data_IF_320991906348
#
_entry.id   IF_320991906348
#
_cell.length_a   1.000
_cell.length_b   1.000
_cell.length_c   1.000
_cell.angle_alpha   90.00
_cell.angle_beta   90.00
_cell.angle_gamma   90.00
#
_symmetry.space_group_name_H-M   'P 1'
#
loop_
_entity.id
_entity.type
_entity.pdbx_description
1 polymer ?
#
# COMPACT_ATOMS: atom_id res chain seq x y z
N UNK A 1 3.66 -26.02 23.00
CA UNK A 1 2.68 -26.95 22.30
C UNK A 1 2.43 -26.36 20.84
N UNK A 2 2.05 -26.78 19.61
CA UNK A 2 1.91 -25.83 18.37
C UNK A 2 0.69 -26.21 18.13
N UNK A 3 -0.26 -24.71 17.86
CA UNK A 3 -1.15 -24.90 17.78
C UNK A 3 -1.43 -25.15 15.88
N UNK A 4 -2.13 -26.36 16.29
CA UNK A 4 -2.56 -26.92 14.85
C UNK A 4 -3.24 -25.78 13.83
N UNK A 5 -2.52 -24.91 13.31
CA UNK A 5 -3.39 -24.25 11.96
C UNK A 5 -4.60 -25.09 11.62
N UNK A 6 -5.69 -25.08 11.84
CA UNK A 6 -6.93 -25.30 11.12
C UNK A 6 -6.96 -24.43 10.15
N UNK A 7 -7.18 -25.72 8.81
CA UNK A 7 -7.25 -25.00 7.56
C UNK A 7 -8.34 -24.35 7.27
N UNK A 8 -9.53 -24.43 8.20
CA UNK A 8 -10.56 -24.15 7.88
C UNK A 8 -11.17 -23.65 8.95
N UNK A 9 -11.89 -22.08 8.25
CA UNK A 9 -12.13 -21.36 8.87
C UNK A 9 -13.86 -20.79 8.65
N UNK A 10 -14.60 -20.73 10.09
CA UNK A 10 -15.73 -19.98 9.24
C UNK A 10 -16.27 -18.63 9.43
N UNK A 11 -16.40 -17.64 9.29
CA UNK A 11 -16.71 -16.30 10.12
C UNK A 11 -17.99 -16.05 10.17
N UNK A 12 -18.95 -15.95 10.96
CA UNK A 12 -20.31 -16.31 11.06
C UNK A 12 -20.70 -14.89 11.16
N UNK A 13 -21.95 -14.56 10.69
CA UNK A 13 -22.93 -13.35 11.19
C UNK A 13 -21.61 -11.68 10.72
N UNK A 14 -21.30 -11.62 9.53
CA UNK A 14 -20.24 -10.43 9.05
C UNK A 14 -21.28 -9.83 8.41
N UNK A 15 -20.95 -8.51 8.98
CA UNK A 15 -21.51 -7.29 7.41
C UNK A 15 -20.73 -7.28 6.37
N UNK A 16 -20.25 -8.04 5.31
CA UNK A 16 -19.50 -8.01 4.33
C UNK A 16 -19.68 -7.01 3.52
N UNK A 17 -18.35 -6.28 3.50
CA UNK A 17 -18.03 -5.45 2.00
C UNK A 17 -17.12 -5.86 0.86
N UNK A 18 -17.49 -5.99 -0.06
CA UNK A 18 -16.46 -6.45 -1.21
C UNK A 18 -15.93 -6.04 -1.64
N UNK A 19 -15.49 -4.42 -2.34
CA UNK A 19 -15.75 -3.22 -1.18
C UNK A 19 -17.13 -3.06 -1.08
N UNK A 20 -18.05 -3.02 -2.01
CA UNK A 20 -19.38 -2.94 -1.80
C UNK A 20 -20.54 -3.65 -1.26
N UNK A 21 -21.50 -3.21 -0.41
CA UNK A 21 -22.23 -3.82 0.52
C UNK A 21 -22.77 -5.09 -0.06
N UNK A 22 -22.26 -6.22 0.52
CA UNK A 22 -23.00 -7.76 0.46
C UNK A 22 -24.24 -7.56 1.26
N UNK A 23 -24.70 -7.19 2.60
CA UNK A 23 -24.51 -7.42 3.76
C UNK A 23 -24.50 -8.49 4.61
N UNK A 24 -25.56 -9.07 5.65
CA UNK A 24 -24.94 -9.81 6.86
C UNK A 24 -24.90 -11.33 5.73
N UNK A 25 -23.36 -12.09 5.70
CA UNK A 25 -23.00 -13.23 5.54
C UNK A 25 -22.54 -14.38 6.12
N UNK A 26 -22.49 -15.27 6.09
CA UNK A 26 -21.24 -16.49 6.40
C UNK A 26 -20.28 -16.48 5.57
N UNK A 27 -19.04 -16.67 5.58
CA UNK A 27 -17.81 -16.49 4.97
C UNK A 27 -16.79 -17.44 5.37
N UNK A 28 -16.75 -18.97 4.64
CA UNK A 28 -15.83 -20.18 4.83
C UNK A 28 -14.48 -19.61 4.26
N UNK A 29 -13.51 -19.82 4.90
CA UNK A 29 -11.88 -20.00 4.38
C UNK A 29 -11.46 -21.37 4.50
N UNK A 30 -11.22 -21.92 3.32
CA UNK A 30 -10.49 -23.29 3.00
C UNK A 30 -8.92 -22.74 2.55
N UNK A 31 -8.21 -23.02 3.63
CA UNK A 31 -6.56 -22.36 3.43
C UNK A 31 -6.57 -21.16 3.73
N UNK A 32 -5.51 -20.84 2.25
CA UNK A 32 -5.36 -19.21 2.00
C UNK A 32 -6.35 -18.75 1.01
N UNK A 33 -7.50 -19.24 0.76
CA UNK A 33 -8.80 -19.04 0.27
C UNK A 33 -10.18 -18.76 1.07
N UNK A 34 -10.75 -17.87 -0.01
CA UNK A 34 -12.01 -17.66 0.33
C UNK A 34 -12.81 -18.50 -0.65
N UNK A 35 -13.35 -20.02 0.26
CA UNK A 35 -13.84 -20.91 -0.46
C UNK A 35 -15.72 -20.54 -0.87
N UNK A 36 -16.19 -19.81 0.05
CA UNK A 36 -17.40 -20.04 0.06
C UNK A 36 -17.99 -18.56 0.65
N UNK A 37 -18.75 -17.87 0.80
CA UNK A 37 -19.82 -16.75 1.14
C UNK A 37 -21.45 -17.13 0.92
N UNK A 38 -21.86 -16.98 2.23
CA UNK A 38 -23.45 -17.61 1.93
C UNK A 38 -24.42 -16.67 2.93
N UNK A 39 -25.37 -16.54 2.92
CA UNK A 39 -26.37 -15.83 4.11
C UNK A 39 -26.10 -16.64 5.19
N UNK A 40 -25.85 -18.19 5.44
CA UNK A 40 -25.87 -19.25 6.39
C UNK A 40 -25.32 -20.69 5.88
N UNK A 41 -23.75 -20.82 6.71
CA UNK A 41 -22.90 -22.00 6.43
C UNK A 41 -23.01 -22.78 7.72
N UNK A 42 -23.79 -23.79 7.59
CA UNK A 42 -24.08 -25.08 8.43
C UNK A 42 -22.74 -25.92 8.26
N UNK A 43 -21.53 -25.74 8.86
CA UNK A 43 -20.51 -26.45 8.90
C UNK A 43 -20.43 -28.03 9.25
N UNK A 44 -21.84 -28.44 9.55
CA UNK A 44 -21.79 -29.73 10.20
C UNK A 44 -20.85 -30.09 11.50
N UNK A 45 -20.66 -31.47 11.61
CA UNK A 45 -19.83 -31.85 12.86
C UNK A 45 -18.53 -32.83 12.55
N UNK A 46 -18.67 -32.80 11.23
CA UNK A 46 -17.63 -34.08 10.62
C UNK A 46 -16.43 -33.68 10.43
N UNK A 47 -15.72 -32.09 10.32
CA UNK A 47 -14.87 -31.57 9.85
C UNK A 47 -14.51 -30.69 10.92
N UNK A 48 -13.57 -30.35 11.68
CA UNK A 48 -12.93 -29.34 12.42
C UNK A 48 -12.89 -28.27 11.80
N UNK A 49 -13.36 -27.17 12.21
CA UNK A 49 -13.32 -26.01 11.47
C UNK A 49 -13.14 -24.89 12.85
N UNK A 50 -12.14 -23.96 12.86
CA UNK A 50 -12.77 -22.52 13.79
C UNK A 50 -13.78 -21.98 13.35
N UNK A 51 -13.99 -21.65 14.10
CA UNK A 51 -15.77 -20.95 14.41
C UNK A 51 -15.25 -19.15 14.30
N UNK A 52 -15.22 -18.07 13.85
CA UNK A 52 -15.01 -16.86 14.62
C UNK A 52 -16.66 -16.37 14.13
N UNK A 53 -17.10 -15.80 15.44
CA UNK A 53 -18.36 -15.22 15.36
C UNK A 53 -17.99 -13.61 15.02
N UNK A 54 -18.57 -13.02 14.39
CA UNK A 54 -17.92 -11.60 13.30
C UNK A 54 -19.33 -10.65 14.56
N UNK A 55 -20.08 -10.95 14.73
CA UNK A 55 -21.11 -9.92 15.51
C UNK A 55 -21.51 -9.02 14.94
N UNK A 56 -21.81 -9.19 14.19
CA UNK A 56 -22.17 -7.70 12.88
C UNK A 56 -21.22 -7.09 12.98
N UNK A 57 -20.05 -7.46 12.90
CA UNK A 57 -18.51 -6.70 12.63
C UNK A 57 -18.89 -6.29 11.10
N UNK A 58 -18.24 -5.42 10.55
CA UNK A 58 -17.62 -5.08 9.06
C UNK A 58 -16.29 -6.07 8.51
N UNK A 59 -16.94 -6.70 8.01
CA UNK A 59 -15.84 -7.91 7.10
C UNK A 59 -15.15 -7.10 5.96
N UNK A 60 -14.47 -6.91 5.77
CA UNK A 60 -13.58 -5.82 4.42
C UNK A 60 -12.64 -6.91 3.96
N UNK A 61 -12.00 -6.18 2.80
CA UNK A 61 -10.96 -6.82 2.37
C UNK A 61 -9.48 -6.78 3.19
N UNK A 62 -9.10 -7.20 3.28
CA UNK A 62 -7.25 -7.10 4.19
C UNK A 62 -6.62 -5.97 2.99
N UNK A 63 -6.03 -5.18 3.58
CA UNK A 63 -5.45 -3.69 3.51
C UNK A 63 -4.39 -3.81 2.78
N UNK A 64 -3.89 -2.93 0.98
CA UNK A 64 -3.09 -3.35 0.26
C UNK A 64 -2.25 -1.71 0.67
N UNK A 65 -0.72 -1.85 1.20
CA UNK A 65 0.16 -1.21 1.72
C UNK A 65 0.96 -0.42 0.36
N UNK A 66 0.76 -0.22 -0.99
CA UNK A 66 1.71 -0.10 -2.01
C UNK A 66 3.02 0.50 -1.92
N UNK A 67 3.04 1.40 -1.03
CA UNK A 67 4.47 1.98 -0.61
C UNK A 67 4.83 1.98 0.55
N UNK A 68 6.05 0.76 1.02
CA UNK A 68 6.53 0.77 2.77
C UNK A 68 7.73 0.49 1.57
N UNK A 69 8.89 1.45 3.03
CA UNK A 69 9.85 1.03 3.30
C UNK A 69 10.49 -0.08 4.13
N UNK A 70 10.16 -1.69 3.60
CA UNK A 70 10.45 -2.48 4.35
C UNK A 70 11.97 -2.65 4.81
N UNK A 71 12.77 -2.34 4.22
CA UNK A 71 14.53 -2.37 4.93
C UNK A 71 14.78 -0.99 5.41
N UNK A 72 13.71 0.13 6.06
CA UNK A 72 14.02 1.05 6.07
C UNK A 72 14.50 2.10 5.39
N UNK A 73 14.08 3.56 6.07
CA UNK A 73 14.41 4.73 4.85
C UNK A 73 15.41 5.39 6.02
N UNK A 74 15.38 6.48 5.18
CA UNK A 74 15.80 7.63 6.41
C UNK A 74 17.58 7.73 6.16
N UNK A 75 19.16 7.79 6.49
CA UNK A 75 19.89 8.28 6.24
C UNK A 75 20.02 9.23 6.02
N UNK A 76 19.37 10.49 5.38
CA UNK A 76 20.24 11.73 4.52
C UNK A 76 20.34 12.68 5.59
N UNK A 77 20.45 12.71 6.96
CA UNK A 77 20.98 13.05 8.25
C UNK A 77 21.88 12.50 8.75
N UNK A 78 22.81 11.40 7.85
CA UNK A 78 23.87 10.47 8.80
C UNK A 78 23.61 9.52 8.67
N UNK A 79 24.46 8.61 9.11
CA UNK A 79 24.28 7.09 10.01
C UNK A 79 23.25 6.97 10.86
N UNK A 80 23.03 7.85 11.67
CA UNK A 80 22.13 7.58 13.13
C UNK A 80 21.12 7.76 12.83
N UNK A 81 20.75 8.39 11.65
CA UNK A 81 19.21 8.49 10.70
C UNK A 81 18.71 7.32 10.36
N UNK A 82 19.26 6.37 10.21
CA UNK A 82 18.77 5.35 9.02
C UNK A 82 17.87 4.65 10.06
N UNK A 83 16.49 4.10 9.69
CA UNK A 83 15.31 3.72 10.32
C UNK A 83 15.56 2.23 10.33
N UNK A 84 15.22 1.19 11.00
CA UNK A 84 15.70 -0.38 10.96
C UNK A 84 14.56 -0.80 10.27
N UNK A 85 14.60 -2.21 9.28
CA UNK A 85 13.25 -3.18 8.93
C UNK A 85 12.69 -2.96 9.53
N UNK A 86 11.18 -3.16 8.92
CA UNK A 86 9.84 -2.99 9.40
C UNK A 86 10.13 -4.51 10.08
N UNK A 87 8.72 -4.45 11.03
CA UNK A 87 8.17 -6.09 12.34
C UNK A 87 7.02 -6.29 11.47
N UNK A 88 6.85 -7.42 11.28
CA UNK A 88 5.66 -8.08 11.03
C UNK A 88 4.03 -7.55 11.54
N UNK A 89 4.46 -7.39 13.39
CA UNK A 89 3.42 -6.79 13.52
C UNK A 89 3.21 -5.33 13.03
N UNK A 90 3.99 -4.46 13.36
CA UNK A 90 4.17 -3.18 12.63
C UNK A 90 3.06 -2.73 11.64
N UNK A 91 2.98 -3.79 10.47
CA UNK A 91 2.53 -4.03 9.20
C UNK A 91 1.10 -4.45 9.52
N UNK A 92 1.19 -5.30 10.52
CA UNK A 92 -0.49 -6.67 10.64
C UNK A 92 -1.50 -5.64 11.58
N UNK A 93 -0.84 -4.70 12.45
CA UNK A 93 -1.48 -3.74 13.44
C UNK A 93 -2.71 -2.75 12.71
N UNK A 94 -1.78 -2.46 11.37
CA UNK A 94 -2.31 -1.60 10.34
C UNK A 94 -3.77 -2.06 9.53
N UNK A 95 -4.03 -3.82 10.04
CA UNK A 95 -4.76 -4.27 9.15
C UNK A 95 -4.51 -4.65 7.47
N UNK A 96 -3.00 -4.31 7.19
CA UNK A 96 -2.24 -4.42 6.36
C UNK A 96 -2.03 -6.09 6.01
N UNK A 97 -2.26 -6.78 4.56
CA UNK A 97 -2.10 -8.04 4.83
C UNK A 97 -1.33 -8.21 3.29
N UNK A 98 -1.32 -7.38 2.33
CA UNK A 98 0.06 -7.29 1.47
C UNK A 98 0.45 -5.64 1.70
N UNK A 99 1.80 -5.79 1.45
CA UNK A 99 2.85 -4.42 1.14
C UNK A 99 3.57 -4.78 -0.24
N UNK A 100 3.92 -3.98 -0.63
CA UNK A 100 5.02 -3.45 -1.83
C UNK A 100 6.63 -2.46 -0.92
N UNK A 101 7.69 -3.62 -1.54
CA UNK A 101 8.77 -2.80 -0.21
C UNK A 101 9.06 -2.02 -1.75
N UNK A 102 9.99 -0.85 -1.71
CA UNK A 102 10.49 0.23 -2.16
C UNK A 102 11.80 0.68 -0.84
N UNK A 103 12.87 1.19 -2.34
CA UNK A 103 14.00 1.24 -1.59
C UNK A 103 13.92 2.86 -1.74
N UNK A 104 14.63 3.99 -0.67
CA UNK A 104 14.13 5.21 -0.84
C UNK A 104 15.52 5.96 -1.66
N UNK A 105 16.42 6.80 -1.30
CA UNK A 105 17.54 7.79 -1.67
C UNK A 105 18.64 7.14 -1.25
N UNK A 106 19.06 5.77 0.18
CA UNK A 106 19.85 5.72 -0.03
C UNK A 106 19.78 4.03 -0.51
N UNK A 107 20.47 4.07 -1.57
CA UNK A 107 20.71 2.82 -2.55
C UNK A 107 22.18 2.17 -2.71
N UNK A 108 22.58 2.88 -1.69
CA UNK A 108 24.61 2.41 -1.39
C UNK A 108 24.32 1.28 -0.35
N UNK A 109 23.60 1.44 1.02
CA UNK A 109 23.74 0.52 1.66
C UNK A 109 22.80 0.03 2.12
N UNK A 110 21.97 0.55 1.26
CA UNK A 110 20.25 -0.84 1.10
C UNK A 110 20.28 -1.31 -0.31
N UNK A 111 20.55 -2.62 -0.46
CA UNK A 111 20.45 -2.95 -1.97
C UNK A 111 19.06 -3.97 -2.25
N UNK A 112 19.01 -4.10 -3.39
CA UNK A 112 17.78 -4.50 -4.29
C UNK A 112 18.05 -6.14 -3.75
N UNK A 113 18.99 -6.69 -3.52
CA UNK A 113 19.19 -7.82 -2.57
C UNK A 113 18.94 -8.55 -1.41
N UNK A 114 19.18 -6.92 -0.54
CA UNK A 114 18.50 -6.77 1.00
C UNK A 114 16.67 -6.98 0.62
N UNK A 115 16.59 -6.00 -0.12
CA UNK A 115 14.64 -5.64 -0.37
C UNK A 115 14.18 -6.88 -0.35
N UNK A 116 14.32 -7.80 -1.25
CA UNK A 116 14.53 -8.86 -2.02
C UNK A 116 13.89 -9.52 -0.28
N UNK A 117 15.43 -10.50 0.03
CA UNK A 117 15.25 -11.24 0.83
C UNK A 117 14.50 -10.66 2.44
N UNK A 118 14.58 -9.10 2.69
CA UNK A 118 13.26 -8.57 3.46
C UNK A 118 11.87 -8.86 2.75
N UNK A 119 11.56 -9.16 1.94
CA UNK A 119 10.12 -9.48 1.07
C UNK A 119 9.96 -11.02 1.24
N UNK A 120 11.00 -11.78 1.32
CA UNK A 120 11.14 -13.56 1.06
C UNK A 120 10.44 -13.28 3.02
N UNK A 121 11.11 -12.68 3.92
CA UNK A 121 11.24 -13.46 5.51
C UNK A 121 9.77 -12.93 5.91
N UNK A 122 9.14 -11.38 5.15
CA UNK A 122 7.49 -11.29 5.22
C UNK A 122 6.47 -12.10 4.96
N UNK A 123 6.78 -12.88 3.88
CA UNK A 123 6.21 -13.69 3.17
C UNK A 123 6.28 -15.26 3.87
N UNK A 124 7.34 -15.67 4.03
CA UNK A 124 7.38 -16.64 5.21
C UNK A 124 6.71 -16.34 6.71
N UNK A 125 6.62 -15.45 7.02
CA UNK A 125 6.09 -14.67 8.40
C UNK A 125 4.16 -14.81 8.15
N UNK A 126 4.29 -15.12 6.93
CA UNK A 126 2.24 -15.20 6.63
C UNK A 126 1.66 -13.96 5.57
N UNK A 127 2.54 -12.59 5.57
CA UNK A 127 1.77 -12.15 4.56
C UNK A 127 2.05 -12.00 2.81
N UNK A 128 1.23 -10.89 2.22
CA UNK A 128 1.92 -10.77 0.71
C UNK A 128 2.62 -9.69 0.78
N UNK A 129 4.11 -10.33 0.35
CA UNK A 129 4.90 -9.05 0.19
C UNK A 129 5.48 -8.67 -1.34
N UNK A 130 5.51 -7.63 -2.22
CA UNK A 130 6.05 -7.53 -3.52
C UNK A 130 6.88 -6.82 -3.25
N UNK A 131 7.47 -5.97 -4.29
CA UNK A 131 8.75 -4.86 -4.19
C UNK A 131 8.55 -4.78 -5.54
N UNK A 132 9.61 -3.07 -5.58
CA UNK A 132 9.76 -2.42 -6.91
C UNK A 132 11.35 -2.49 -6.82
N UNK A 133 11.90 -3.05 -8.12
CA UNK A 133 13.19 -2.88 -8.57
C UNK A 133 13.73 -0.95 -8.67
N UNK A 134 14.96 -0.67 -8.32
CA UNK A 134 15.66 0.58 -8.38
C UNK A 134 15.07 1.26 -6.72
N UNK A 135 15.50 2.67 -6.98
CA UNK A 135 15.28 3.39 -5.70
C UNK A 135 14.90 5.12 -6.24
N UNK A 136 15.45 5.83 -5.39
CA UNK A 136 15.25 7.09 -6.39
C UNK A 136 15.68 7.52 -7.76
N UNK A 137 17.03 7.19 -8.03
CA UNK A 137 18.29 7.41 -8.72
C UNK A 137 18.48 6.57 -10.06
N UNK A 138 18.43 7.30 -10.88
CA UNK A 138 19.07 6.80 -12.07
C UNK A 138 20.44 6.75 -12.77
N UNK A 139 20.83 6.34 -13.27
CA UNK A 139 20.11 4.59 -13.62
C UNK A 139 19.64 3.31 -12.81
N UNK A 140 18.87 2.74 -13.47
CA UNK A 140 18.01 2.12 -12.12
C UNK A 140 18.98 0.89 -11.79
N UNK A 141 19.35 0.82 -10.75
CA UNK A 141 20.16 -0.46 -9.91
C UNK A 141 19.04 -1.55 -10.12
N UNK A 142 19.68 -2.47 -10.40
CA UNK A 142 18.72 -3.85 -11.12
C UNK A 142 19.44 -4.92 -10.19
N UNK A 143 18.69 -6.43 -9.77
CA UNK A 143 19.12 -7.23 -9.63
C UNK A 143 19.80 -8.61 -10.55
N UNK A 144 18.90 -8.33 -11.48
CA UNK A 144 19.71 -9.01 -13.34
C UNK A 144 19.86 -7.84 -13.81
N UNK A 145 20.04 -8.57 -15.18
CA UNK A 145 20.65 -6.95 -16.11
C UNK A 145 20.03 -6.07 -16.10
N UNK A 146 18.70 -6.18 -16.61
CA UNK A 146 17.47 -5.00 -16.93
C UNK A 146 16.35 -5.06 -15.84
N UNK A 147 15.75 -3.65 -15.94
CA UNK A 147 14.53 -3.80 -15.33
C UNK A 147 13.38 -4.92 -15.67
N UNK A 148 12.96 -4.80 -17.32
CA UNK A 148 12.32 -5.79 -17.78
C UNK A 148 13.19 -7.35 -17.06
N UNK A 149 14.19 -7.63 -17.08
CA UNK A 149 14.63 -8.81 -17.00
C UNK A 149 13.95 -9.31 -15.75
N UNK A 150 14.28 -8.27 -14.27
CA UNK A 150 14.24 -8.33 -12.95
C UNK A 150 12.46 -8.47 -12.81
N UNK A 151 11.20 -7.90 -13.62
CA UNK A 151 9.94 -8.01 -13.50
C UNK A 151 9.75 -8.97 -14.35
N UNK A 152 10.44 -9.81 -15.33
CA UNK A 152 9.54 -11.21 -16.26
C UNK A 152 10.15 -12.22 -14.90
N UNK A 153 11.52 -12.25 -15.00
CA UNK A 153 12.25 -13.03 -13.81
C UNK A 153 11.91 -13.54 -12.04
N UNK A 154 11.59 -12.61 -11.70
CA UNK A 154 11.70 -12.16 -10.34
C UNK A 154 9.86 -12.59 -9.93
N UNK A 155 9.52 -13.18 -9.12
CA UNK A 155 8.33 -13.22 -9.17
C UNK A 155 7.70 -11.99 -8.02
N UNK A 156 8.58 -11.22 -6.96
CA UNK A 156 8.47 -10.39 -5.80
C UNK A 156 8.45 -8.77 -6.46
N UNK A 157 8.97 -9.37 -7.68
CA UNK A 157 9.47 -7.72 -8.54
C UNK A 157 8.03 -7.68 -9.44
N UNK A 158 7.37 -6.23 -9.16
CA UNK A 158 6.09 -6.26 -10.12
C UNK A 158 5.84 -4.81 -10.65
N UNK A 159 7.29 -4.48 -10.92
CA UNK A 159 6.96 -2.37 -11.19
C UNK A 159 8.31 -2.63 -10.99
N UNK A 160 8.96 -0.68 -10.96
CA UNK A 160 10.06 -0.27 -11.10
C UNK A 160 9.99 1.15 -9.85
N UNK A 161 10.94 1.36 -8.90
CA UNK A 161 10.55 2.59 -8.41
C UNK A 161 11.12 2.61 -6.83
N UNK A 162 11.15 3.57 -6.09
CA UNK A 162 10.04 5.06 -6.26
C UNK A 162 11.42 5.26 -7.17
N UNK A 163 11.06 6.19 -8.22
CA UNK A 163 12.07 7.50 -9.29
C UNK A 163 11.54 8.35 -8.26
N UNK A 164 12.38 9.47 -7.84
CA UNK A 164 12.34 10.53 -7.75
C UNK A 164 12.70 11.46 -8.73
N UNK A 165 11.53 12.40 -8.91
CA UNK A 165 11.35 13.50 -9.50
C UNK A 165 10.61 14.51 -9.01
N UNK A 166 10.78 16.25 -9.64
CA UNK A 166 10.82 17.09 -9.11
C UNK A 166 10.99 17.50 -7.56
N UNK A 167 12.41 16.52 -7.41
CA UNK A 167 13.33 16.64 -5.82
C UNK A 167 14.56 17.15 -5.99
N UNK A 168 15.14 17.62 -4.69
CA UNK A 168 16.41 18.29 -4.90
C UNK A 168 17.10 16.81 -4.64
N UNK A 169 16.73 15.95 -4.01
CA UNK A 169 17.62 14.63 -3.62
C UNK A 169 17.63 13.53 -5.26
N UNK A 170 16.49 14.05 -6.00
CA UNK A 170 16.76 12.93 -7.21
C UNK A 170 17.95 13.23 -8.38
N UNK A 171 17.85 12.11 -9.05
CA UNK A 171 18.95 12.65 -10.30
C UNK A 171 18.98 13.40 -11.34
N UNK A 172 18.11 14.13 -11.31
CA UNK A 172 17.71 15.15 -11.95
C UNK A 172 17.10 14.08 -13.38
N UNK A 173 16.36 13.43 -13.79
CA UNK A 173 16.16 13.04 -14.75
C UNK A 173 15.78 13.59 -16.01
N UNK A 174 16.12 13.41 -17.55
CA UNK A 174 15.38 13.76 -18.51
C UNK A 174 13.90 13.23 -18.74
N UNK A 175 13.24 13.41 -19.39
CA UNK A 175 11.64 13.29 -20.04
C UNK A 175 12.41 11.51 -20.64
N UNK A 176 13.40 11.70 -21.60
CA UNK A 176 13.89 10.55 -21.91
C UNK A 176 14.20 9.21 -21.11
N UNK A 177 14.93 9.91 -20.00
CA UNK A 177 15.36 8.50 -18.65
C UNK A 177 14.06 8.01 -18.47
N UNK A 178 13.13 8.59 -18.12
CA UNK A 178 11.51 8.33 -17.57
C UNK A 178 10.84 7.49 -18.81
N UNK A 179 11.00 7.96 -19.48
CA UNK A 179 10.28 7.22 -20.76
C UNK A 179 11.11 6.25 -20.82
N UNK A 180 12.43 6.21 -20.61
CA UNK A 180 12.63 4.50 -20.94
C UNK A 180 12.70 3.90 -20.42
N UNK A 181 12.55 4.32 -18.47
CA UNK A 181 12.58 3.36 -17.70
C UNK A 181 11.05 2.72 -18.17
N UNK A 182 9.83 3.39 -18.27
CA UNK A 182 8.67 3.19 -18.35
C UNK A 182 8.45 1.90 -19.46
N UNK A 183 9.02 2.47 -20.20
CA UNK A 183 8.53 1.18 -21.38
C UNK A 183 9.74 -0.23 -21.04
N UNK A 184 10.84 -0.05 -20.21
CA UNK A 184 11.60 -1.35 -20.08
C UNK A 184 10.25 -2.24 -18.83
N UNK A 185 9.54 -1.06 -17.70
CA UNK A 185 8.95 -1.31 -16.94
C UNK A 185 7.76 -2.09 -17.53
N UNK A 186 6.92 -1.39 -17.93
CA UNK A 186 6.00 -1.73 -18.66
C UNK A 186 5.68 -2.98 -20.03
N UNK A 187 7.16 -3.37 -20.53
CA UNK A 187 7.24 -4.32 -21.45
C UNK A 187 7.47 -5.75 -20.64
N UNK A 188 8.58 -5.56 -19.30
CA UNK A 188 8.17 -6.76 -18.31
C UNK A 188 7.27 -7.22 -17.80
N UNK A 189 6.28 -6.17 -17.50
CA UNK A 189 4.27 -6.05 -16.89
C UNK A 189 4.06 -6.84 -17.92
N UNK A 190 4.47 -6.51 -19.33
CA UNK A 190 3.29 -7.65 -20.11
C UNK A 190 3.48 -8.57 -20.77
N UNK A 191 5.03 -9.04 -20.33
CA UNK A 191 5.49 -10.42 -20.54
C UNK A 191 5.40 -11.10 -19.47
N UNK A 192 5.42 -10.90 -18.22
CA UNK A 192 5.36 -11.58 -17.06
C UNK A 192 3.71 -11.60 -16.56
N UNK A 193 2.97 -10.62 -16.95
CA UNK A 193 1.24 -10.74 -16.47
C UNK A 193 1.55 -9.29 -15.25
N UNK A 194 2.53 -9.63 -14.67
CA UNK A 194 2.74 -8.06 -13.79
C UNK A 194 1.92 -6.49 -13.98
N UNK A 195 1.99 -6.01 -13.03
CA UNK A 195 1.76 -4.80 -13.15
C UNK A 195 3.03 -3.81 -13.86
N UNK A 196 4.02 -4.01 -13.69
CA UNK A 196 5.24 -3.54 -14.74
C UNK A 196 5.12 -1.79 -14.47
N UNK A 197 3.86 -1.15 -13.41
CA UNK A 197 4.74 0.16 -13.52
C UNK A 197 5.47 0.88 -13.00
N UNK A 198 5.40 2.01 -12.87
CA UNK A 198 6.48 3.26 -12.16
C UNK A 198 5.61 3.98 -10.89
N UNK A 199 6.42 3.36 -10.06
CA UNK A 199 6.31 4.04 -8.76
C UNK A 199 7.35 5.48 -8.81
N UNK A 200 6.37 6.85 -9.02
CA UNK A 200 7.44 8.15 -8.99
C UNK A 200 6.96 8.57 -7.44
N UNK A 201 8.32 9.28 -6.82
CA UNK A 201 8.01 10.18 -5.43
C UNK A 201 8.01 11.30 -6.46
N UNK A 202 7.52 11.93 -5.52
CA UNK A 202 7.18 13.82 -6.14
C UNK A 202 7.70 14.40 -4.56
N UNK A 203 8.65 15.37 -5.18
CA UNK A 203 8.96 16.38 -4.36
C UNK A 203 8.26 17.95 -4.75
N UNK A 204 9.15 18.49 -4.08
CA UNK A 204 8.84 20.13 -3.99
C UNK A 204 8.95 20.88 -4.91
N UNK A 205 9.45 20.60 -5.75
CA UNK A 205 9.98 21.05 -6.91
C UNK A 205 8.98 21.60 -7.71
N UNK A 206 9.01 22.73 -8.83
CA UNK A 206 8.44 23.57 -9.42
C UNK A 206 7.49 22.63 -10.55
N UNK A 207 8.19 21.91 -11.34
CA UNK A 207 7.54 20.90 -12.07
C UNK A 207 6.49 20.28 -11.90
N UNK A 208 6.28 20.17 -10.48
CA UNK A 208 5.20 19.04 -9.85
C UNK A 208 5.15 17.64 -11.16
N UNK A 209 3.98 17.19 -11.37
CA UNK A 209 3.24 16.71 -12.43
C UNK A 209 2.95 16.32 -13.66
N UNK A 210 3.71 17.92 -14.03
CA UNK A 210 3.85 18.27 -15.79
C UNK A 210 4.87 17.31 -16.35
N UNK A 211 6.00 17.18 -15.48
CA UNK A 211 7.07 16.08 -16.14
C UNK A 211 6.41 14.90 -16.66
N UNK A 212 5.56 14.39 -15.57
CA UNK A 212 5.04 12.74 -16.24
C UNK A 212 4.21 13.04 -17.11
N UNK A 213 3.02 13.91 -16.88
CA UNK A 213 2.62 14.53 -18.43
C UNK A 213 3.31 15.02 -19.88
N UNK A 214 3.86 15.22 -19.23
CA UNK A 214 5.15 15.66 -20.67
C UNK A 214 5.77 14.25 -21.45
N UNK A 215 5.89 13.12 -20.72
CA UNK A 215 6.20 11.69 -21.13
C UNK A 215 4.76 11.06 -21.77
N UNK A 216 4.43 11.45 -21.20
CA UNK A 216 2.83 10.54 -21.65
C UNK A 216 2.16 11.25 -22.98
N UNK A 217 2.74 12.56 -23.18
CA UNK A 217 2.24 13.80 -24.25
C UNK A 217 3.09 13.53 -25.65
N UNK A 218 4.52 12.79 -25.27
CA UNK A 218 5.79 12.82 -26.43
C UNK A 218 6.24 11.27 -26.70
N UNK A 219 5.36 10.37 -26.12
CA UNK A 219 5.67 9.37 -26.40
C UNK A 219 4.67 8.27 -25.87
N UNK A 220 4.25 7.05 -26.75
CA UNK A 220 2.98 5.68 -26.41
C UNK A 220 2.69 5.42 -25.36
N UNK A 221 3.55 5.82 -24.10
CA UNK A 221 3.56 5.31 -22.78
C UNK A 221 2.28 6.45 -22.03
N UNK A 222 1.60 4.95 -21.41
CA UNK A 222 -0.21 5.82 -21.23
C UNK A 222 -0.13 6.23 -19.77
N UNK A 223 -0.64 7.66 -19.65
CA UNK A 223 -0.55 8.39 -18.62
C UNK A 223 -0.43 7.32 -16.89
N UNK A 224 -1.22 6.40 -17.12
CA UNK A 224 -1.48 4.82 -16.16
C UNK A 224 -0.49 4.41 -15.38
N UNK A 225 1.00 4.36 -16.45
CA UNK A 225 2.01 3.48 -16.31
C UNK A 225 2.37 3.89 -15.05
N UNK A 226 2.53 5.12 -14.68
CA UNK A 226 2.87 5.85 -13.37
C UNK A 226 2.37 6.26 -11.90
N UNK A 227 2.87 5.82 -11.24
CA UNK A 227 1.71 5.76 -9.75
C UNK A 227 2.18 7.22 -9.19
N UNK A 228 2.85 8.51 -9.25
CA UNK A 228 2.90 9.37 -8.59
C UNK A 228 2.75 9.46 -7.05
N UNK A 229 3.46 9.35 -6.27
CA UNK A 229 3.00 9.47 -4.32
C UNK A 229 3.62 10.68 -3.82
N UNK A 230 2.74 10.95 -2.54
CA UNK A 230 3.40 12.17 -1.87
C UNK A 230 2.75 13.30 -2.40
N UNK A 231 1.66 13.28 -2.96
CA UNK A 231 0.48 14.59 -3.83
C UNK A 231 0.16 15.47 -2.86
N UNK A 232 -0.43 15.53 -1.56
CA UNK A 232 -1.03 15.91 -0.48
C UNK A 232 0.37 16.79 0.19
N UNK A 233 1.23 17.13 -0.28
CA UNK A 233 2.71 17.80 0.22
C UNK A 233 2.23 19.24 0.55
N UNK A 234 1.64 19.50 -0.41
CA UNK A 234 1.50 21.52 -0.79
C UNK A 234 0.23 21.38 -1.40
N UNK A 235 -0.46 22.48 -1.42
CA UNK A 235 -1.79 23.09 -1.97
C UNK A 235 -1.65 23.23 -3.88
N UNK A 236 -0.31 23.44 -3.82
CA UNK A 236 -0.23 23.64 -5.08
C UNK A 236 0.33 22.45 -5.51
N UNK A 237 0.54 21.41 -5.03
CA UNK A 237 0.82 19.96 -6.04
C UNK A 237 -0.21 19.22 -6.07
N UNK A 238 -1.19 19.45 -4.43
CA UNK A 238 -2.51 18.59 -4.33
C UNK A 238 -3.46 19.16 -5.83
N UNK A 239 -3.60 20.93 -6.34
CA UNK A 239 -4.45 20.83 -7.26
C UNK A 239 -3.38 20.33 -8.61
N UNK A 240 -2.45 20.47 -8.34
CA UNK A 240 -1.90 19.66 -9.67
C UNK A 240 -2.31 18.22 -9.77
N UNK A 241 -2.32 17.58 -8.74
CA UNK A 241 -2.67 16.14 -8.72
C UNK A 241 -4.44 15.96 -9.31
N UNK A 242 -5.45 16.97 -9.34
CA UNK A 242 -6.53 16.73 -9.20
C UNK A 242 -6.38 16.47 -11.02
N UNK A 243 -5.70 17.78 -11.42
CA UNK A 243 -5.90 17.85 -12.80
C UNK A 243 -4.92 16.97 -14.03
N UNK A 244 -4.14 16.34 -12.70
CA UNK A 244 -3.49 15.05 -13.83
C UNK A 244 -4.67 13.92 -13.70
N UNK A 245 -5.33 13.59 -12.61
CA UNK A 245 -6.31 12.83 -12.66
C UNK A 245 -6.97 12.58 -13.27
N UNK A 246 -7.81 14.07 -13.61
CA UNK A 246 -9.04 14.29 -14.18
C UNK A 246 -8.49 13.80 -16.03
N UNK A 247 -7.30 14.17 -16.16
CA UNK A 247 -6.59 13.87 -17.53
C UNK A 247 -6.39 12.22 -17.76
N UNK A 248 -6.57 11.47 -16.75
CA UNK A 248 -7.04 9.94 -16.50
C UNK A 248 -5.85 9.46 -15.96
N UNK A 249 -4.49 10.42 -15.07
CA UNK A 249 -3.47 9.85 -14.13
C UNK A 249 -3.94 9.24 -12.86
N UNK A 250 -3.42 8.28 -12.30
CA UNK A 250 -3.38 7.62 -11.34
C UNK A 250 -2.81 8.43 -10.28
N UNK A 251 -3.61 8.49 -9.01
CA UNK A 251 -2.86 9.65 -7.74
C UNK A 251 -2.97 9.05 -6.52
N UNK A 252 -1.61 9.33 -5.61
CA UNK A 252 -1.42 8.56 -4.96
C UNK A 252 -1.42 9.39 -3.62
N UNK A 253 -1.85 9.57 -2.39
CA UNK A 253 -1.68 10.45 -1.23
C UNK A 253 -1.00 9.70 -0.24
N UNK A 254 0.61 10.35 0.58
CA UNK A 254 0.99 9.50 1.78
C UNK A 254 0.17 9.86 3.27
N UNK A 255 0.03 8.89 4.05
CA UNK A 255 -0.83 9.04 5.05
C UNK A 255 -0.02 9.52 6.21
N UNK A 256 1.24 8.73 6.35
CA UNK A 256 2.25 8.87 7.53
C UNK A 256 2.47 10.91 7.57
N UNK A 257 2.22 11.29 8.51
CA UNK A 257 2.05 12.56 8.62
C UNK A 257 3.08 13.06 10.27
N UNK A 258 3.64 13.99 10.18
CA UNK A 258 4.01 13.77 11.93
C UNK A 258 3.11 14.34 12.41
N UNK A 259 2.47 13.72 13.95
CA UNK A 259 1.45 14.09 14.70
C UNK A 259 1.03 15.53 15.26
N UNK A 260 2.71 15.99 15.23
CA UNK A 260 2.93 17.62 16.11
C UNK A 260 4.11 18.47 15.69
N UNK A 261 3.82 19.61 15.25
CA UNK A 261 3.23 20.03 14.85
C UNK A 261 3.29 19.97 13.33
N UNK A 262 1.97 19.91 12.53
CA UNK A 262 1.60 19.48 11.10
C UNK A 262 2.48 19.90 10.32
N UNK A 263 2.87 19.51 9.33
CA UNK A 263 3.70 20.30 8.32
C UNK A 263 2.56 20.91 7.80
N UNK A 264 3.05 22.46 7.84
CA UNK A 264 2.41 23.55 7.45
C UNK A 264 2.17 23.62 5.64
N UNK A 265 0.96 22.70 5.21
CA UNK A 265 0.68 23.70 4.12
C UNK A 265 0.29 21.93 3.55
N UNK A 266 1.11 20.84 4.48
CA UNK A 266 0.28 19.16 3.92
C UNK A 266 -1.24 18.95 4.11
N UNK A 267 -1.58 18.41 3.12
CA UNK A 267 -3.01 18.46 3.24
C UNK A 267 -3.69 16.73 3.66
N UNK A 268 -4.19 16.70 4.59
CA UNK A 268 -4.28 15.39 5.37
C UNK A 268 -4.88 14.37 4.40
N UNK A 269 -4.96 13.33 4.24
CA UNK A 269 -5.33 12.46 3.32
C UNK A 269 -6.91 12.37 3.22
N UNK A 270 -7.93 12.09 4.46
CA UNK A 270 -9.11 12.06 4.06
C UNK A 270 -10.10 13.23 3.68
N UNK A 271 -9.12 14.33 4.05
CA UNK A 271 -9.69 15.93 3.28
C UNK A 271 -9.38 15.52 1.60
N UNK A 272 -8.22 14.99 1.51
CA UNK A 272 -7.52 15.35 0.23
C UNK A 272 -8.29 14.43 -0.51
N UNK A 273 -9.36 13.20 0.20
CA UNK A 273 -9.94 12.32 -0.71
C UNK A 273 -11.59 13.01 -0.73
N UNK A 274 -12.06 13.53 0.03
CA UNK A 274 -13.50 14.10 0.07
C UNK A 274 -13.61 15.67 -1.10
N UNK A 275 -12.15 16.17 -1.29
CA UNK A 275 -12.15 17.08 -1.87
C UNK A 275 -11.72 16.22 -3.51
N UNK A 276 -11.12 15.75 -3.55
CA UNK A 276 -10.78 15.14 -4.92
C UNK A 276 -12.13 14.42 -5.27
N UNK A 277 -13.31 13.91 -4.88
CA UNK A 277 -14.47 13.32 -5.23
C UNK A 277 -15.04 14.62 -5.45
N UNK A 278 -15.41 15.60 -4.97
CA UNK A 278 -15.95 16.52 -4.84
C UNK A 278 -16.15 17.80 -6.15
N UNK A 279 -14.45 17.76 -6.73
CA UNK A 279 -14.07 17.66 -7.86
C UNK A 279 -14.29 17.07 -9.07
N UNK A 280 -15.43 15.75 -8.53
CA UNK A 280 -15.49 14.98 -9.98
C UNK A 280 -14.18 13.53 -10.09
N UNK A 281 -13.24 14.02 -9.56
CA UNK A 281 -11.99 12.73 -9.55
C UNK A 281 -13.12 11.25 -9.56
N UNK A 282 -12.99 10.49 -10.39
CA UNK A 282 -13.43 8.70 -9.99
C UNK A 282 -12.71 8.67 -8.82
N UNK A 283 -13.00 8.02 -8.00
CA UNK A 283 -12.32 7.37 -6.97
C UNK A 283 -11.26 6.01 -7.54
N UNK A 284 -11.95 5.33 -8.18
CA UNK A 284 -10.72 4.51 -9.03
C UNK A 284 -9.27 5.25 -9.33
N UNK A 285 -9.59 6.31 -9.23
CA UNK A 285 -8.16 6.63 -9.96
C UNK A 285 -7.28 7.16 -8.25
N UNK A 286 -7.32 7.30 -7.36
CA UNK A 286 -7.30 7.29 -5.99
C UNK A 286 -6.51 6.30 -4.93
N UNK A 287 -5.26 6.40 -4.81
CA UNK A 287 -4.58 5.47 -3.60
C UNK A 287 -4.31 5.91 -2.54
N UNK A 288 -3.89 5.23 -1.47
CA UNK A 288 -3.49 5.65 -0.14
C UNK A 288 -2.35 4.61 0.01
N UNK A 289 -1.47 5.19 0.79
CA UNK A 289 -0.18 4.50 0.79
C UNK A 289 0.86 5.06 2.59
N UNK A 290 1.11 4.50 2.77
CA UNK A 290 1.69 4.77 4.43
C UNK A 290 2.96 5.65 4.34
N UNK A 291 3.56 5.26 3.37
CA UNK A 291 5.53 5.74 3.93
C UNK A 291 5.64 4.72 4.78
N UNK A 292 5.27 3.70 4.92
CA UNK A 292 5.91 3.11 6.51
C UNK A 292 7.30 2.20 6.21
N UNK A 293 7.90 3.08 7.65
CA UNK A 293 9.30 3.05 7.43
C UNK A 293 10.01 4.02 6.77
N UNK A 294 9.49 5.12 6.17
CA UNK A 294 10.10 6.18 5.60
C UNK A 294 10.49 7.45 6.65
N UNK A 295 11.08 8.33 6.39
CA UNK A 295 11.90 9.61 7.35
C UNK A 295 10.92 10.55 7.14
N UNK A 296 10.08 10.81 7.87
CA UNK A 296 9.56 12.61 8.18
C UNK A 296 10.02 13.48 8.96
N UNK A 297 10.60 14.82 8.05
CA UNK A 297 10.94 15.44 8.79
C UNK A 297 10.03 16.13 9.68
N UNK A 298 10.82 16.65 10.77
CA UNK A 298 9.40 17.31 11.66
C UNK A 298 10.30 19.05 11.90
N UNK A 299 8.97 20.20 11.65
CA UNK A 299 9.35 21.08 11.71
C UNK A 299 8.69 22.12 13.14
N UNK A 300 9.40 23.22 13.85
CA UNK A 300 8.65 23.86 15.12
C UNK A 300 8.13 24.67 14.76
N UNK A 301 7.15 25.33 15.45
CA UNK A 301 6.44 26.22 15.45
C UNK A 301 6.58 27.23 14.02
N UNK A 302 8.01 27.73 14.45
CA UNK A 302 8.57 28.37 13.10
C UNK A 302 8.96 28.10 12.24
N UNK A 303 8.67 26.98 11.82
CA UNK A 303 8.94 25.49 10.87
C UNK A 303 10.23 25.58 10.52
N UNK A 304 11.27 25.50 11.23
CA UNK A 304 12.83 25.14 11.15
C UNK A 304 12.64 23.84 11.25
N UNK A 305 13.63 22.98 11.37
CA UNK A 305 14.15 21.42 11.14
C UNK A 305 13.95 21.47 13.01
N UNK A 306 13.26 20.44 13.80
CA UNK A 306 13.50 20.21 14.98
C UNK A 306 13.60 18.69 14.95
N UNK A 307 13.96 17.66 14.26
CA UNK A 307 14.34 16.32 13.95
C UNK A 307 13.73 15.46 13.09
N UNK A 308 13.32 14.12 14.01
CA UNK A 308 12.81 13.07 12.31
C UNK A 308 12.02 12.33 13.20
N UNK A 309 10.94 11.64 12.36
CA UNK A 309 9.76 10.82 12.87
C UNK A 309 9.72 9.43 11.55
N UNK A 310 8.87 8.26 12.12
CA UNK A 310 9.02 7.43 11.35
C UNK A 310 7.97 7.04 10.70
N UNK A 311 7.66 6.89 9.66
CA UNK A 311 6.45 6.65 9.03
C UNK A 311 5.79 5.50 9.33
N UNK A 312 4.34 5.48 9.94
CA UNK A 312 3.86 4.37 10.35
C UNK A 312 2.46 3.59 9.70
N UNK A 313 2.71 2.09 9.42
CA UNK A 313 1.78 1.58 8.26
C UNK A 313 0.54 1.69 9.09
N UNK A 314 0.39 2.09 10.13
CA UNK A 314 -0.93 2.00 11.05
C UNK A 314 -1.40 3.10 10.53
N UNK A 315 -0.98 4.41 9.77
CA UNK A 315 -1.47 5.52 9.45
C UNK A 315 -2.37 5.06 8.04
N UNK A 316 -1.81 4.22 7.25
CA UNK A 316 -3.21 3.72 6.46
C UNK A 316 -4.12 3.73 7.00
N UNK A 317 -5.17 3.04 7.70
CA UNK A 317 -6.40 2.82 8.07
C UNK A 317 -6.83 4.24 8.98
N UNK A 318 -6.10 4.77 9.37
CA UNK A 318 -6.63 5.46 10.41
C UNK A 318 -6.89 6.88 9.37
N UNK A 319 -6.37 7.23 8.39
CA UNK A 319 -6.72 8.07 7.36
C UNK A 319 -8.42 7.53 6.29
N UNK A 320 -8.55 6.32 6.56
CA UNK A 320 -9.48 6.00 5.33
C UNK A 320 -10.69 5.77 7.18
N UNK A 321 -10.25 5.59 8.00
CA UNK A 321 -11.16 5.66 8.69
C UNK A 321 -11.99 7.35 9.54
N UNK A 322 -11.09 8.13 9.20
CA UNK A 322 -11.65 9.62 9.23
C UNK A 322 -11.88 9.62 8.51
N UNK A 323 -12.07 9.21 6.91
CA UNK A 323 -12.65 10.17 5.69
C UNK A 323 -13.56 9.37 6.22
N UNK A 324 -14.09 8.17 6.87
CA UNK A 324 -15.79 8.00 6.97
C UNK A 324 -16.50 8.92 8.34
N UNK A 325 -15.49 9.06 9.04
CA UNK A 325 -15.90 9.32 10.29
C UNK A 325 -16.13 10.87 10.36
N UNK A 326 -14.81 11.76 10.14
CA UNK A 326 -14.80 13.06 9.83
C UNK A 326 -15.51 13.83 8.50
N UNK A 327 -15.25 13.16 7.55
CA UNK A 327 -15.70 13.68 6.14
C UNK A 327 -16.91 12.64 5.34
N UNK A 328 -17.31 12.06 6.68
CA UNK A 328 -18.96 11.64 6.12
C UNK A 328 -18.56 10.25 4.57
N UNK A 329 -17.77 10.05 3.95
CA UNK A 329 -17.26 9.20 2.94
C UNK A 329 -17.96 7.98 2.94
N UNK A 330 -18.89 7.49 2.46
CA UNK A 330 -19.27 6.35 2.58
C UNK A 330 -17.85 4.76 2.66
N UNK A 331 -18.60 3.93 3.39
CA UNK A 331 -17.63 3.02 3.53
C UNK A 331 -17.01 2.37 2.48
N UNK A 332 -18.06 1.86 1.73
CA UNK A 332 -17.03 0.89 0.18
C UNK A 332 -16.90 2.48 -0.85
N UNK A 333 -17.02 3.36 -0.63
CA UNK A 333 -16.56 4.15 -1.54
C UNK A 333 -14.61 4.65 -0.54
N UNK A 334 -14.47 4.61 0.50
CA UNK A 334 -13.36 5.33 1.63
C UNK A 334 -12.69 4.16 1.61
N UNK A 335 -13.13 2.77 1.63
CA UNK A 335 -11.78 1.65 2.01
C UNK A 335 -11.61 1.27 0.26
N UNK A 336 -12.05 1.52 -0.78
CA UNK A 336 -11.58 1.27 -2.30
C UNK A 336 -10.06 1.86 -2.03
N UNK A 337 -9.51 2.90 -1.65
CA UNK A 337 -8.24 3.25 -1.91
C UNK A 337 -6.64 2.58 -1.15
N UNK A 338 -7.23 1.61 -0.39
CA UNK A 338 -6.95 1.06 0.37
C UNK A 338 -6.90 -1.01 0.02
N UNK A 339 -7.85 -0.94 -0.83
CA UNK A 339 -8.02 -2.22 -1.53
C UNK A 339 -8.02 -2.66 -2.90
N UNK A 340 -9.32 -2.14 -3.18
CA UNK A 340 -9.60 -2.65 -4.46
C UNK A 340 -8.76 -2.03 -5.52
N UNK A 341 -8.32 -0.64 -5.69
CA UNK A 341 -7.87 0.48 -6.19
C UNK A 341 -6.12 0.03 -6.15
N UNK A 342 -5.91 -0.06 -5.40
CA UNK A 342 -4.19 -0.62 -5.45
C UNK A 342 -4.11 -2.19 -5.77
N UNK A 343 -4.87 -2.94 -5.67
CA UNK A 343 -5.12 -4.07 -6.15
C UNK A 343 -4.85 -4.02 -7.91
N UNK A 344 -5.94 -3.04 -7.88
CA UNK A 344 -6.53 -3.32 -9.65
C UNK A 344 -4.96 -2.40 -10.69
N UNK A 345 -4.66 -1.11 -9.39
CA UNK A 345 -3.46 -0.62 -10.30
C UNK A 345 -2.07 -1.74 -10.01
N UNK A 346 -2.30 -2.39 -9.10
CA UNK A 346 -0.59 -3.32 -9.35
C UNK A 346 -1.19 -4.45 -10.22
N UNK A 347 -2.30 -5.22 -10.45
CA UNK A 347 -2.68 -6.63 -11.08
C UNK A 347 -2.88 -7.35 -10.33
N UNK A 348 -2.98 -6.96 -8.87
CA UNK A 348 -3.06 -7.74 -7.52
C UNK A 348 -4.53 -8.88 -8.08
N UNK A 349 -4.52 -9.83 -8.93
CA UNK A 349 -5.92 -10.06 -9.25
C UNK A 349 -6.84 -10.95 -8.09
N UNK A 350 -5.99 -11.43 -7.31
CA UNK A 350 -6.31 -12.08 -6.00
C UNK A 350 -6.78 -11.66 -5.05
N UNK A 351 -6.42 -9.90 -4.87
CA UNK A 351 -6.55 -9.35 -3.63
C UNK A 351 -7.88 -8.02 -3.73
N UNK A 352 -8.00 -7.25 -3.03
CA UNK A 352 -8.52 -6.24 -2.81
C UNK A 352 -10.38 -6.47 -2.72
N UNK A 353 -10.56 -7.82 -2.47
CA UNK A 353 -12.31 -7.55 -2.68
C UNK A 353 -12.29 -9.09 -1.99
N UNK A 354 -13.57 -9.21 -1.36
CA UNK A 354 -13.95 -10.40 -0.50
C UNK A 354 -14.99 -11.08 -1.73
N UNK A 355 -14.31 -12.36 -2.15
CA UNK A 355 -14.72 -12.86 -3.50
C UNK A 355 -14.15 -14.21 -3.40
N UNK A 356 -15.37 -15.60 -3.82
CA UNK A 356 -14.89 -16.75 -4.21
C UNK A 356 -13.97 -16.57 -4.87
N UNK A 357 -12.92 -17.62 -4.26
CA UNK A 357 -11.83 -17.72 -5.25
C UNK A 357 -10.39 -17.22 -4.90
N UNK A 358 -10.83 -15.53 -4.41
CA UNK A 358 -9.67 -14.50 -3.82
C UNK A 358 -9.30 -15.02 -2.73
N UNK A 359 -7.95 -14.27 -2.46
CA UNK A 359 -6.88 -14.69 -1.31
C UNK A 359 -7.95 -14.61 -0.16
N UNK A 360 -7.34 -15.18 1.22
CA UNK A 360 -8.33 -15.19 2.58
C UNK A 360 -7.30 -13.78 3.18
N UNK A 361 -7.86 -13.00 2.39
CA UNK A 361 -6.90 -11.57 3.25
C UNK A 361 -8.27 -10.47 3.66
N UNK A 362 -8.46 -10.41 4.93
CA UNK A 362 -9.49 -9.96 5.29
C UNK A 362 -9.13 -9.39 6.51
N UNK A 363 -10.35 -8.02 7.08
CA UNK A 363 -10.44 -7.55 8.30
C UNK A 363 -11.46 -7.38 8.69
N UNK A 364 -11.72 -8.05 10.30
CA UNK A 364 -13.08 -7.49 10.61
C UNK A 364 -13.23 -5.88 11.65
N UNK A 365 -13.49 -5.11 11.08
CA UNK A 365 -13.89 -3.70 11.96
C UNK A 365 -15.45 -3.61 13.08
N UNK A 366 -14.67 -3.50 14.61
CA UNK A 366 -15.82 -3.41 15.04
C UNK A 366 -16.59 -2.13 15.08
N UNK A 367 -17.74 -1.70 16.08
CA UNK A 367 -18.93 -0.54 15.54
C UNK A 367 -18.10 0.61 15.81
N UNK A 368 -16.75 0.83 16.06
CA UNK A 368 -16.17 2.34 16.05
C UNK A 368 -15.61 2.24 14.84
N UNK A 369 -15.26 1.30 14.36
CA UNK A 369 -14.09 0.92 12.81
C UNK A 369 -12.94 0.76 13.48
N UNK A 370 -12.51 0.51 14.59
CA UNK A 370 -11.54 0.03 14.83
C UNK A 370 -11.11 -1.43 14.23
N UNK A 371 -9.70 -1.80 14.46
CA UNK A 371 -9.46 -3.12 13.52
C UNK A 371 -9.74 -3.76 14.82
N UNK A 372 -10.13 -5.03 14.78
CA UNK A 372 -10.87 -6.23 15.66
C UNK A 372 -9.24 -7.97 15.18
N UNK A 373 -9.90 -7.99 13.99
CA UNK A 373 -9.02 -8.55 13.73
C UNK A 373 -8.59 -8.87 12.29
N UNK A 374 -7.53 -9.90 12.27
CA UNK A 374 -6.85 -9.66 10.89
C UNK A 374 -6.27 -11.06 11.00
N UNK A 375 -6.50 -11.18 9.27
CA UNK A 375 -6.62 -12.67 8.63
C UNK A 375 -5.94 -12.12 7.13
N UNK A 376 -4.43 -12.96 7.34
CA UNK A 376 -3.51 -12.72 5.69
C UNK A 376 -3.24 -14.13 5.85
N UNK A 377 -4.21 -14.13 4.07
CA UNK A 377 -3.71 -15.41 3.49
C UNK A 377 -4.23 -16.98 3.93
N UNK A 378 -5.53 -16.19 4.85
CA UNK A 378 -6.27 -17.15 5.72
C UNK A 378 -5.60 -17.59 7.58
N UNK A 379 -4.31 -17.25 7.82
CA UNK A 379 -4.19 -16.92 8.76
C UNK A 379 -4.14 -16.28 9.55
N UNK A 380 -4.88 -16.24 11.22
CA UNK A 380 -5.51 -15.27 12.12
C UNK A 380 -3.92 -14.32 12.38
N UNK A 381 -3.69 -13.39 11.89
CA UNK A 381 -2.61 -12.50 12.22
C UNK A 381 -2.89 -11.36 13.64
N UNK A 382 -4.24 -11.18 13.95
CA UNK A 382 -5.31 -10.29 14.84
C UNK A 382 -6.12 -10.76 15.36
N UNK A 383 -6.15 -11.04 16.42
CA UNK A 383 -7.42 -11.57 16.75
C UNK A 383 -8.35 -10.54 18.23
N UNK A 384 -9.27 -10.26 18.57
CA UNK A 384 -9.75 -9.10 19.30
C UNK A 384 -8.48 -8.48 19.80
N UNK A 385 -7.99 -7.77 18.60
CA UNK A 385 -7.36 -6.67 18.96
C UNK A 385 -5.59 -7.13 19.74
N UNK A 386 -5.58 -8.65 19.84
CA UNK A 386 -4.52 -9.17 20.12
C UNK A 386 -3.41 -9.55 19.05
N UNK A 387 -2.19 -9.28 19.03
CA UNK A 387 -1.46 -10.14 18.07
C UNK A 387 -0.96 -11.42 18.82
N UNK A 388 -1.82 -12.51 17.76
CA UNK A 388 -1.79 -13.44 17.41
C UNK A 388 -0.29 -14.30 16.36
N UNK A 389 0.07 -13.50 15.92
CA UNK A 389 1.66 -13.45 15.03
C UNK A 389 2.75 -12.30 14.71
N UNK A 390 3.85 -13.13 15.61
CA UNK A 390 5.01 -12.12 15.81
C UNK A 390 5.67 -12.43 14.58
N UNK A 391 6.94 -11.49 14.15
CA UNK A 391 7.90 -11.98 13.40
C UNK A 391 9.07 -12.70 14.60
N UNK A 392 9.77 -13.75 13.92
CA UNK A 392 10.73 -14.49 14.96
C UNK A 392 11.65 -13.49 15.97
N UNK A 393 11.92 -12.30 15.95
CA UNK A 393 12.57 -11.52 16.64
C UNK A 393 11.93 -10.26 17.50
N UNK A 394 10.64 -10.34 16.98
CA UNK A 394 9.31 -9.79 18.23
C UNK A 394 9.61 -10.24 19.50
N UNK A 395 9.47 -8.86 20.19
CA UNK A 395 8.90 -9.75 21.78
C UNK A 395 7.65 -9.57 22.23
#
# INVERSE_FOLDING_TARGET
MSDEIRMIKLIKNANVFTPEPLGKKDVLLTADKIGYIQDRIDPGKEIDIEVIDAKDMLLVPGFIDSHVHICGGGGEGGFKTRIPEIMLSDITKGGVTTVVGCLGTDESTRTIRNLIAKAKSLKEEGITCYIYTGSYHIPVRTLTDSIQDDIVLIDEIIGVGEIAVSDHRSSQPTLEDIGKIAAAARAGGMLSGKAGIVNIHIGDGKDKLSFLEDVANSTEIPITQFIPTHLGRNPGLFEAAIQYAKKGGLIDFTTSSPEWPPIKGNIKCSKALKEVLEQGVPVERVSFTSDGQGSLPRFDEKGEFSGLEVGMVTSLFKEVRDAIIDEEIPVEIAITVITSNPARNLKLINKGRVHVGKDADLVLLNENLDIDTVIARGRIMIKNKEIMVKGVFEK
#
